data_IF_454702623145
#
_entry.id   IF_454702623145
#
_cell.length_a   1.000
_cell.length_b   1.000
_cell.length_c   1.000
_cell.angle_alpha   90.00
_cell.angle_beta   90.00
_cell.angle_gamma   90.00
#
_symmetry.space_group_name_H-M   'P 1'
#
loop_
_entity.id
_entity.type
_entity.pdbx_description
1 polymer ?
#
# COMPACT_ATOMS: atom_id res chain seq x y z
N UNK A 1 8.51 -59.03 43.41
CA UNK A 1 8.64 -57.74 43.60
C UNK A 1 8.00 -57.06 43.05
N UNK A 2 7.42 -56.11 43.07
CA UNK A 2 5.79 -55.46 42.64
C UNK A 2 6.48 -54.56 41.54
N UNK A 3 5.84 -53.91 40.93
CA UNK A 3 5.30 -52.32 40.01
C UNK A 3 5.87 -52.39 38.25
N UNK A 4 4.95 -52.30 37.67
CA UNK A 4 3.83 -51.17 37.38
C UNK A 4 3.99 -49.81 36.23
N UNK A 5 3.24 -50.11 34.73
CA UNK A 5 2.83 -49.80 34.00
C UNK A 5 3.08 -48.14 33.74
N UNK A 6 3.53 -48.08 32.41
CA UNK A 6 2.75 -46.65 32.22
C UNK A 6 2.12 -46.52 30.24
N UNK A 7 1.54 -47.00 30.23
CA UNK A 7 -0.24 -46.28 29.75
C UNK A 7 0.25 -46.28 28.51
N UNK A 8 -0.51 -46.17 27.01
CA UNK A 8 -0.52 -46.20 25.94
C UNK A 8 -2.29 -45.70 25.59
N UNK A 9 -2.04 -44.54 25.53
CA UNK A 9 -3.26 -43.80 25.39
C UNK A 9 -3.49 -43.71 23.86
N UNK A 10 -4.71 -44.26 23.72
CA UNK A 10 -5.17 -44.33 21.84
C UNK A 10 -6.34 -43.53 22.08
N UNK A 11 -6.21 -42.45 21.07
CA UNK A 11 -6.89 -41.40 20.89
C UNK A 11 -8.78 -41.79 20.84
N UNK A 12 -9.53 -41.37 21.73
CA UNK A 12 -10.77 -41.68 21.65
C UNK A 12 -11.83 -41.59 19.99
N UNK A 13 -12.32 -42.61 19.47
CA UNK A 13 -13.37 -42.33 18.39
C UNK A 13 -14.62 -41.48 18.42
N UNK A 14 -14.71 -41.02 19.54
CA UNK A 14 -16.14 -39.90 19.80
C UNK A 14 -15.48 -38.74 19.73
N UNK A 15 -14.29 -38.58 19.62
CA UNK A 15 -13.50 -36.94 18.84
C UNK A 15 -13.09 -36.54 17.95
N UNK A 16 -12.90 -37.90 17.18
CA UNK A 16 -13.12 -37.47 15.55
C UNK A 16 -14.65 -37.30 14.74
N UNK A 17 -15.66 -37.63 15.37
CA UNK A 17 -17.11 -37.50 15.28
C UNK A 17 -17.58 -36.13 15.81
N UNK A 18 -17.43 -35.36 16.59
CA UNK A 18 -17.56 -34.06 17.30
C UNK A 18 -16.70 -33.52 16.49
N UNK A 19 -15.53 -33.56 15.73
CA UNK A 19 -15.01 -32.83 14.99
C UNK A 19 -15.48 -32.82 13.37
N UNK A 20 -15.71 -34.13 12.67
CA UNK A 20 -16.11 -33.42 11.85
C UNK A 20 -17.66 -33.21 11.70
N UNK A 21 -18.34 -33.25 12.50
CA UNK A 21 -19.71 -33.08 12.75
C UNK A 21 -19.53 -30.85 12.74
N UNK A 22 -18.38 -30.47 13.69
CA UNK A 22 -17.81 -28.97 13.44
C UNK A 22 -17.60 -28.49 12.19
N UNK A 23 -16.81 -29.50 11.84
CA UNK A 23 -16.66 -28.75 10.23
C UNK A 23 -17.50 -28.97 9.14
N UNK A 24 -18.55 -30.32 9.02
CA UNK A 24 -20.02 -30.58 8.11
C UNK A 24 -21.20 -29.86 8.26
N UNK A 25 -21.43 -28.91 9.66
CA UNK A 25 -22.06 -27.93 9.64
C UNK A 25 -22.99 -27.34 8.47
N UNK A 26 -23.74 -27.80 7.78
CA UNK A 26 -24.88 -26.85 6.88
C UNK A 26 -24.08 -25.37 6.41
N UNK A 27 -24.74 -25.05 7.68
CA UNK A 27 -24.04 -23.28 7.49
C UNK A 27 -22.34 -22.88 7.66
N UNK A 28 -21.41 -23.92 8.05
CA UNK A 28 -19.76 -23.93 7.76
C UNK A 28 -19.77 -23.92 6.14
N UNK A 29 -20.73 -25.17 5.40
CA UNK A 29 -20.37 -25.15 3.93
C UNK A 29 -20.81 -23.65 3.54
N UNK A 30 -21.92 -23.53 3.86
CA UNK A 30 -22.33 -22.13 3.45
C UNK A 30 -21.85 -21.03 3.53
N UNK A 31 -21.09 -20.62 4.54
CA UNK A 31 -20.25 -19.65 5.16
C UNK A 31 -18.48 -19.99 3.54
N UNK A 32 -17.92 -21.17 3.85
CA UNK A 32 -17.13 -21.37 2.73
C UNK A 32 -17.18 -21.18 1.47
N UNK A 33 -18.60 -21.50 1.27
CA UNK A 33 -19.28 -21.25 -0.48
C UNK A 33 -19.13 -19.90 -0.52
N UNK A 34 -19.97 -18.79 0.05
CA UNK A 34 -19.53 -17.79 0.10
C UNK A 34 -18.10 -16.90 0.29
N UNK A 35 -17.02 -17.23 0.39
CA UNK A 35 -16.05 -16.86 1.08
C UNK A 35 -14.76 -17.29 -0.12
N UNK A 36 -15.14 -18.62 -0.65
CA UNK A 36 -14.28 -19.23 -1.99
C UNK A 36 -14.31 -18.57 -3.39
N UNK A 37 -15.16 -17.76 -3.52
CA UNK A 37 -15.29 -17.05 -4.72
C UNK A 37 -14.77 -15.53 -4.45
N UNK A 38 -14.20 -14.56 -3.14
CA UNK A 38 -13.94 -13.96 -2.83
C UNK A 38 -12.45 -14.14 -2.61
N UNK A 39 -12.26 -14.77 -2.33
CA UNK A 39 -10.45 -15.68 -2.33
C UNK A 39 -9.76 -16.03 -3.54
N UNK A 40 -10.60 -16.31 -4.74
CA UNK A 40 -10.44 -16.70 -5.85
C UNK A 40 -10.18 -15.42 -6.71
N UNK A 41 -11.13 -14.65 -6.60
CA UNK A 41 -11.54 -13.21 -6.93
C UNK A 41 -9.78 -12.49 -6.64
N UNK A 42 -9.75 -12.45 -5.85
CA UNK A 42 -8.42 -12.12 -5.20
C UNK A 42 -7.09 -12.51 -5.34
N UNK A 43 -7.20 -13.86 -5.91
CA UNK A 43 -6.12 -14.39 -6.10
C UNK A 43 -5.58 -14.19 -7.74
N UNK A 44 -6.57 -14.09 -8.76
CA UNK A 44 -6.63 -13.89 -9.88
C UNK A 44 -6.48 -12.41 -9.99
N UNK A 45 -7.46 -11.28 -9.37
CA UNK A 45 -6.33 -10.06 -9.30
C UNK A 45 -4.90 -9.44 -9.14
N UNK A 46 -4.44 -10.68 -8.25
CA UNK A 46 -3.20 -10.28 -7.44
C UNK A 46 -2.18 -10.74 -8.13
N UNK A 47 -2.70 -12.09 -9.42
CA UNK A 47 -2.13 -12.91 -10.18
C UNK A 47 -1.80 -11.76 -11.60
N UNK A 48 -2.81 -10.86 -12.25
CA UNK A 48 -2.98 -10.43 -12.95
C UNK A 48 -2.46 -9.01 -12.67
N UNK A 49 -1.75 -8.48 -11.25
CA UNK A 49 -1.15 -7.39 -11.11
C UNK A 49 0.38 -7.43 -11.13
N UNK A 50 0.61 -8.70 -11.37
CA UNK A 50 2.13 -8.96 -11.62
C UNK A 50 2.06 -8.88 -13.20
N UNK A 51 1.70 -8.63 -14.33
CA UNK A 51 2.03 -8.62 -15.45
C UNK A 51 1.46 -7.57 -16.00
N UNK A 52 1.16 -6.24 -15.36
CA UNK A 52 0.34 -4.97 -14.88
C UNK A 52 2.37 -3.88 -15.34
N UNK A 53 2.35 -3.62 -16.16
CA UNK A 53 3.22 -2.32 -16.48
C UNK A 53 2.83 -1.85 -15.89
N UNK A 54 3.37 -0.66 -14.53
CA UNK A 54 3.74 0.45 -14.19
C UNK A 54 3.50 1.33 -15.20
N UNK A 55 2.83 2.59 -15.17
CA UNK A 55 3.04 4.05 -16.55
C UNK A 55 3.24 5.20 -15.38
N UNK A 56 3.49 4.81 -14.21
CA UNK A 56 3.89 5.98 -13.75
C UNK A 56 4.61 5.71 -12.29
N UNK A 57 5.44 6.59 -12.08
CA UNK A 57 6.09 6.46 -10.49
C UNK A 57 5.58 7.36 -9.48
N UNK A 58 5.09 6.51 -8.27
CA UNK A 58 4.40 7.78 -7.18
C UNK A 58 5.40 7.62 -6.04
N UNK A 59 6.47 8.22 -5.53
CA UNK A 59 6.59 9.24 -4.80
C UNK A 59 5.79 9.33 -3.81
N UNK A 60 5.76 8.47 -2.22
CA UNK A 60 5.31 9.18 -1.03
C UNK A 60 5.81 9.87 -0.49
N UNK A 61 6.14 10.90 0.14
CA UNK A 61 7.12 11.88 0.51
C UNK A 61 7.19 11.91 2.01
N UNK A 62 7.90 12.86 3.06
CA UNK A 62 8.32 12.68 4.27
C UNK A 62 9.59 12.78 4.12
N UNK A 63 9.80 14.26 4.15
CA UNK A 63 11.14 14.83 3.91
C UNK A 63 12.05 14.20 5.17
N UNK A 64 13.51 13.41 4.66
CA UNK A 64 14.58 13.28 5.62
C UNK A 64 15.54 14.23 5.11
N UNK A 65 16.40 14.21 6.24
CA UNK A 65 17.53 14.93 5.91
C UNK A 65 18.09 14.74 4.60
N UNK A 66 18.18 12.97 4.32
CA UNK A 66 18.96 12.61 3.34
C UNK A 66 18.41 12.51 2.51
N UNK A 67 17.24 12.42 1.67
CA UNK A 67 16.62 12.83 0.49
C UNK A 67 16.54 11.28 -0.35
N UNK A 68 16.89 10.25 0.81
CA UNK A 68 16.93 9.00 0.49
C UNK A 68 16.12 8.16 -0.49
N UNK A 69 14.33 8.54 -0.61
CA UNK A 69 13.85 8.11 -1.57
C UNK A 69 13.98 8.87 -2.98
N UNK A 70 13.88 10.48 -3.36
CA UNK A 70 14.54 11.12 -4.13
C UNK A 70 15.48 10.35 -5.10
N UNK A 71 16.36 10.46 -4.19
CA UNK A 71 17.49 9.24 -4.43
C UNK A 71 17.60 8.35 -5.39
N UNK A 72 17.15 7.64 -4.33
CA UNK A 72 16.27 6.51 -5.19
C UNK A 72 16.13 6.44 -6.43
N UNK A 73 14.74 6.96 -6.22
CA UNK A 73 13.96 6.97 -6.77
C UNK A 73 14.76 7.66 -8.53
N UNK A 74 15.68 8.74 -8.67
CA UNK A 74 16.10 8.87 -9.53
C UNK A 74 17.15 7.73 -10.20
N UNK A 75 17.59 7.09 -9.30
CA UNK A 75 18.78 5.85 -10.07
C UNK A 75 17.28 5.00 -11.04
N UNK A 76 16.03 4.87 -10.07
CA UNK A 76 15.09 3.68 -10.84
C UNK A 76 14.53 4.49 -11.96
N UNK A 77 14.16 5.45 -12.24
CA UNK A 77 13.50 5.91 -12.95
C UNK A 77 14.23 6.39 -14.48
N UNK A 78 15.82 5.86 -14.53
CA UNK A 78 16.58 5.79 -15.26
C UNK A 78 16.48 4.11 -16.25
N UNK A 79 15.59 3.71 -15.71
CA UNK A 79 15.40 2.23 -16.09
C UNK A 79 14.24 2.48 -16.64
N UNK A 80 13.35 3.73 -16.95
CA UNK A 80 11.84 3.74 -17.18
C UNK A 80 11.93 5.19 -17.82
N UNK A 81 12.81 5.83 -18.88
CA UNK A 81 12.75 6.70 -19.02
C UNK A 81 11.44 7.73 -19.87
N UNK A 82 10.59 7.21 -20.04
CA UNK A 82 9.00 7.94 -20.61
C UNK A 82 8.26 7.86 -19.51
N UNK A 83 8.43 7.21 -18.37
CA UNK A 83 6.89 7.39 -17.52
C UNK A 83 7.06 8.20 -16.91
N UNK A 84 6.11 9.27 -16.59
CA UNK A 84 6.09 10.54 -15.67
C UNK A 84 6.14 9.96 -14.29
N UNK A 85 6.60 11.36 -13.10
CA UNK A 85 7.21 10.62 -11.87
C UNK A 85 6.29 11.67 -11.04
N UNK A 86 5.54 11.06 -10.06
CA UNK A 86 4.98 12.26 -8.72
C UNK A 86 5.58 11.64 -7.93
N UNK A 87 5.54 13.30 -7.19
CA UNK A 87 6.60 13.35 -6.19
C UNK A 87 5.48 13.99 -5.03
N UNK A 88 4.79 13.62 -4.50
CA UNK A 88 3.82 14.19 -3.00
C UNK A 88 4.70 14.32 -1.95
N UNK A 89 4.27 15.22 -1.42
CA UNK A 89 4.94 15.71 0.37
C UNK A 89 6.89 15.28 0.52
N UNK A 90 7.28 15.49 -0.33
CA UNK A 90 8.25 15.59 -1.40
C UNK A 90 9.46 16.94 -0.71
N UNK A 91 10.57 16.82 -0.85
CA UNK A 91 11.32 17.75 -0.85
C UNK A 91 11.15 19.20 -1.65
N UNK A 92 11.51 20.45 -0.96
CA UNK A 92 11.69 21.77 -2.10
C UNK A 92 11.69 21.71 -3.16
N UNK A 93 11.22 22.01 -4.08
CA UNK A 93 11.03 21.86 -5.97
C UNK A 93 12.30 21.82 -6.54
N UNK A 94 13.29 22.74 -6.20
CA UNK A 94 14.50 23.20 -6.21
C UNK A 94 15.90 22.11 -6.09
N UNK A 95 15.44 21.26 -4.35
CA UNK A 95 16.73 20.30 -4.47
C UNK A 95 16.15 19.14 -4.98
N UNK A 96 14.62 18.84 -5.10
CA UNK A 96 14.17 17.86 -5.93
C UNK A 96 14.83 17.52 -7.56
N UNK A 97 14.42 18.97 -8.09
CA UNK A 97 14.90 18.86 -9.75
C UNK A 97 16.54 18.72 -9.56
N UNK A 98 16.93 19.50 -8.81
CA UNK A 98 18.50 19.14 -8.92
C UNK A 98 19.08 17.43 -8.52
N UNK A 99 18.73 16.89 -7.78
CA UNK A 99 18.69 15.36 -7.27
C UNK A 99 18.67 14.46 -9.14
N UNK A 100 17.27 14.95 -9.16
CA UNK A 100 16.73 14.30 -10.74
C UNK A 100 18.05 14.23 -11.90
N UNK A 101 17.72 16.01 -12.43
CA UNK A 101 18.25 16.39 -13.04
C UNK A 101 20.42 15.68 -12.78
N UNK A 102 20.94 15.91 -11.81
CA UNK A 102 21.92 14.89 -11.43
C UNK A 102 22.02 13.51 -11.39
N UNK A 103 21.36 12.70 -11.85
CA UNK A 103 20.95 11.64 -12.46
C UNK A 103 20.71 10.91 -13.47
N UNK A 104 20.65 12.42 -14.47
CA UNK A 104 20.13 12.39 -15.91
C UNK A 104 18.81 12.06 -15.87
N UNK A 105 17.83 12.51 -15.44
CA UNK A 105 16.44 12.42 -15.23
C UNK A 105 15.89 13.99 -15.78
N UNK A 106 15.34 13.86 -17.13
CA UNK A 106 14.66 14.96 -17.48
C UNK A 106 13.70 15.52 -16.62
N UNK A 107 13.63 16.39 -15.89
CA UNK A 107 13.18 17.06 -14.83
C UNK A 107 11.24 17.43 -15.07
N UNK A 108 10.91 17.49 -16.47
CA UNK A 108 10.19 18.27 -17.43
C UNK A 108 8.90 16.65 -17.41
N UNK A 109 9.47 15.43 -16.48
CA UNK A 109 8.95 14.43 -16.22
C UNK A 109 8.01 14.25 -14.77
N UNK A 110 9.18 15.24 -14.01
CA UNK A 110 8.35 15.48 -12.41
C UNK A 110 6.88 16.24 -12.46
N UNK A 111 6.40 15.76 -11.60
CA UNK A 111 5.17 16.30 -11.13
C UNK A 111 4.81 16.63 -9.62
N UNK A 112 5.57 17.79 -8.91
CA UNK A 112 5.69 18.14 -7.72
C UNK A 112 4.40 18.21 -6.90
N UNK A 113 3.52 17.77 -6.11
CA UNK A 113 2.62 18.05 -5.02
C UNK A 113 2.87 18.40 -3.48
N UNK A 114 2.50 19.35 -3.22
CA UNK A 114 3.13 20.06 -1.95
C UNK A 114 1.82 20.52 -1.16
N UNK A 115 0.34 19.82 -1.44
CA UNK A 115 -1.02 20.26 -0.97
C UNK A 115 -0.82 19.26 0.13
N UNK A 116 -0.08 17.89 -0.12
CA UNK A 116 -0.18 16.56 0.98
C UNK A 116 0.96 16.86 2.05
N UNK A 117 -0.14 16.61 2.94
CA UNK A 117 0.12 17.05 4.62
C UNK A 117 0.14 15.34 5.53
N UNK A 118 -0.01 14.51 4.71
CA UNK A 118 -0.29 13.12 5.56
C UNK A 118 -0.18 12.14 4.33
N UNK A 119 -0.21 10.41 5.06
CA UNK A 119 -0.04 9.34 4.14
C UNK A 119 -1.45 9.49 3.31
N UNK A 120 -2.75 10.20 4.01
CA UNK A 120 -4.02 10.12 3.28
C UNK A 120 -3.65 10.81 1.97
N UNK A 121 -3.74 12.34 2.56
CA UNK A 121 -3.50 13.30 1.81
C UNK A 121 -2.52 12.99 -0.02
N UNK A 122 -1.57 12.37 0.61
CA UNK A 122 -0.63 11.88 -0.71
C UNK A 122 -1.04 11.21 -2.08
N UNK A 123 -1.88 10.17 -1.57
CA UNK A 123 -2.99 10.41 -2.53
C UNK A 123 -4.29 10.28 -2.97
N UNK A 124 -4.78 11.51 -2.23
CA UNK A 124 -5.74 11.75 -2.35
C UNK A 124 -5.74 13.37 -3.60
N UNK A 125 -4.54 13.75 -3.06
CA UNK A 125 -4.39 14.72 -3.97
C UNK A 125 -3.87 14.59 -5.22
N UNK A 126 -2.89 13.50 -5.63
CA UNK A 126 -2.66 12.65 -6.53
C UNK A 126 -3.20 12.03 -7.50
N UNK A 127 -4.65 11.14 -6.73
CA UNK A 127 -4.86 10.42 -7.80
C UNK A 127 -6.12 10.85 -8.68
N UNK A 128 -6.75 12.12 -8.75
CA UNK A 128 -7.45 12.57 -9.64
C UNK A 128 -6.61 12.86 -10.76
N UNK A 129 -5.85 13.41 -10.50
CA UNK A 129 -4.58 13.89 -11.95
C UNK A 129 -4.26 12.78 -12.51
N UNK A 130 -3.89 11.12 -11.74
CA UNK A 130 -3.22 9.95 -12.41
C UNK A 130 -4.62 9.89 -13.01
N UNK A 131 -5.88 9.10 -12.71
CA UNK A 131 -7.35 9.25 -13.37
C UNK A 131 -7.10 9.70 -15.15
N UNK A 132 -7.09 11.05 -14.39
CA UNK A 132 -7.00 11.83 -15.77
C UNK A 132 -6.32 11.61 -16.77
N UNK A 133 -5.40 11.45 -16.49
CA UNK A 133 -4.10 10.87 -17.32
C UNK A 133 -3.96 9.70 -17.95
N UNK A 134 -4.71 8.74 -17.52
CA UNK A 134 -5.50 7.23 -18.00
C UNK A 134 -4.20 6.02 -17.17
N UNK A 135 -3.92 6.68 -16.27
CA UNK A 135 -3.15 5.96 -15.90
C UNK A 135 -3.69 5.14 -14.70
N UNK A 136 -3.32 3.45 -15.56
CA UNK A 136 -4.19 2.12 -14.62
C UNK A 136 -2.88 1.65 -13.46
N UNK A 137 -1.94 1.83 -13.52
CA UNK A 137 -0.73 1.06 -12.49
C UNK A 137 0.66 1.99 -12.21
N UNK A 138 0.80 2.29 -11.32
CA UNK A 138 1.82 2.88 -10.69
C UNK A 138 3.03 2.18 -9.91
N UNK A 139 4.34 2.62 -9.84
CA UNK A 139 5.18 2.11 -8.74
C UNK A 139 5.19 3.18 -7.47
N UNK A 140 4.66 2.39 -6.45
CA UNK A 140 4.45 2.90 -5.58
C UNK A 140 5.93 2.84 -4.50
N UNK A 141 6.43 4.51 -4.30
CA UNK A 141 7.82 4.30 -3.68
C UNK A 141 7.54 4.89 -2.01
N UNK A 142 7.92 4.43 -1.26
CA UNK A 142 8.14 5.18 -0.11
C UNK A 142 8.64 4.18 0.95
N UNK A 143 9.58 4.77 1.86
CA UNK A 143 10.57 3.81 3.04
C UNK A 143 10.21 2.70 3.05
N UNK A 144 10.44 1.59 3.54
CA UNK A 144 10.20 0.04 4.62
C UNK A 144 9.11 0.50 5.33
N UNK A 145 9.38 1.21 6.27
CA UNK A 145 8.94 1.75 7.76
C UNK A 145 7.67 2.64 7.50
N UNK A 146 7.03 2.95 6.15
CA UNK A 146 5.58 3.41 5.97
C UNK A 146 4.95 2.62 4.91
N UNK A 147 5.64 1.64 4.49
CA UNK A 147 5.29 0.77 2.89
C UNK A 147 3.85 0.24 3.62
N UNK A 148 3.92 -0.51 4.84
CA UNK A 148 2.42 -1.08 5.09
C UNK A 148 1.15 -0.14 4.89
N UNK A 149 1.61 0.91 5.50
CA UNK A 149 0.37 2.11 5.39
C UNK A 149 0.19 2.59 4.26
N UNK A 150 0.97 2.98 3.05
CA UNK A 150 1.02 3.56 2.04
C UNK A 150 0.43 2.05 1.49
N UNK A 151 0.57 0.97 1.27
CA UNK A 151 -0.24 0.27 0.62
C UNK A 151 -1.93 0.13 0.91
N UNK A 152 -2.21 -0.15 2.62
CA UNK A 152 -3.45 -0.06 2.76
C UNK A 152 -4.49 0.81 2.37
N UNK A 153 -4.11 2.31 2.38
CA UNK A 153 -4.39 3.60 1.83
C UNK A 153 -3.95 3.35 0.40
N UNK A 154 -3.18 2.80 -0.23
CA UNK A 154 -3.25 2.61 -1.92
C UNK A 154 -4.01 2.18 -1.93
N UNK A 155 -4.22 0.88 -1.51
CA UNK A 155 -5.58 -0.18 -2.06
C UNK A 155 -6.83 0.51 -2.16
N UNK A 156 -7.16 1.18 -1.24
CA UNK A 156 -8.34 1.73 -1.38
C UNK A 156 -8.41 3.04 -2.04
N UNK A 157 -8.02 4.11 -2.10
CA UNK A 157 -7.92 5.34 -2.67
C UNK A 157 -7.39 5.06 -4.08
N UNK A 158 -6.41 4.23 -4.58
CA UNK A 158 -5.83 4.12 -6.45
C UNK A 158 -7.15 3.14 -6.57
N UNK A 159 -7.34 2.09 -5.71
CA UNK A 159 -7.98 0.88 -6.09
C UNK A 159 -9.61 1.20 -6.69
N UNK A 160 -9.85 2.49 -5.90
CA UNK A 160 -11.30 3.22 -6.22
C UNK A 160 -11.47 3.80 -7.75
N UNK A 161 -10.28 4.41 -8.00
CA UNK A 161 -10.15 4.70 -9.29
C UNK A 161 -9.67 3.41 -10.46
N UNK A 162 -10.03 2.67 -9.94
CA UNK A 162 -9.51 0.75 -10.79
C UNK A 162 -7.77 1.44 -11.10
N UNK A 163 -7.33 1.37 -10.03
CA UNK A 163 -5.75 1.50 -10.52
C UNK A 163 -4.95 0.41 -9.55
N UNK A 164 -4.12 -0.04 -10.21
CA UNK A 164 -3.13 -0.82 -9.05
C UNK A 164 -1.80 -0.23 -8.82
N UNK A 165 -1.04 -1.07 -8.48
CA UNK A 165 0.43 -0.55 -7.91
C UNK A 165 1.25 -1.63 -7.44
N UNK A 166 2.84 -1.25 -7.88
CA UNK A 166 3.47 -2.02 -7.53
C UNK A 166 4.47 -1.06 -6.35
N UNK A 167 4.37 -2.12 -5.06
CA UNK A 167 5.44 -1.34 -4.36
C UNK A 167 6.87 -1.51 -3.95
N UNK A 168 7.54 -0.63 -4.49
CA UNK A 168 9.44 -0.63 -4.03
C UNK A 168 9.45 0.43 -2.74
N UNK A 169 10.44 -0.17 -1.55
CA UNK A 169 10.66 0.27 -0.52
C UNK A 169 11.99 0.39 -0.74
N UNK A 170 11.98 1.58 0.05
CA UNK A 170 13.71 2.34 -0.05
C UNK A 170 13.89 1.64 1.52
N UNK A 171 14.92 1.24 1.66
CA UNK A 171 14.85 0.71 3.22
C UNK A 171 15.50 1.59 3.75
N UNK A 172 14.99 1.88 5.35
CA UNK A 172 15.47 3.28 6.44
C UNK A 172 16.12 1.88 7.76
N UNK A 173 16.27 2.72 8.74
CA UNK A 173 17.26 1.63 9.13
C UNK A 173 15.79 2.09 11.10
N UNK A 174 14.69 2.34 10.26
CA UNK A 174 13.77 2.28 11.44
C UNK A 174 12.54 0.73 11.41
N UNK A 175 12.42 0.83 12.15
CA UNK A 175 11.64 -1.03 12.40
C UNK A 175 9.84 -0.13 11.77
N UNK A 176 9.03 -1.09 10.81
CA UNK A 176 7.95 -0.83 10.55
C UNK A 176 6.99 0.34 11.70
N UNK A 177 6.40 1.46 11.14
CA UNK A 177 5.45 1.84 12.06
C UNK A 177 4.02 1.11 13.20
N UNK A 178 3.83 1.56 13.99
CA UNK A 178 2.48 0.78 14.84
C UNK A 178 1.42 0.76 13.33
N UNK A 179 0.71 -0.47 13.90
CA UNK A 179 0.02 -0.83 13.02
C UNK A 179 -1.51 -0.01 12.54
N UNK A 180 -1.66 0.79 14.47
CA UNK A 180 -2.89 1.20 14.93
C UNK A 180 -3.07 2.97 13.57
N UNK A 181 -1.72 3.29 13.19
CA UNK A 181 -1.67 4.83 12.29
C UNK A 181 -2.11 3.81 10.94
N UNK A 182 -1.90 2.30 10.83
CA UNK A 182 -2.52 2.51 9.32
C UNK A 182 -3.97 1.83 9.05
N UNK A 183 -4.43 1.34 10.01
CA UNK A 183 -6.20 1.14 10.79
C UNK A 183 -6.38 2.64 10.48
N UNK A 184 -6.48 3.65 11.71
CA UNK A 184 -6.86 4.78 11.68
C UNK A 184 -6.83 5.87 9.58
N UNK A 185 -5.74 5.49 9.33
CA UNK A 185 -5.38 5.81 8.02
C UNK A 185 -6.49 4.78 6.90
N UNK A 186 -6.61 4.12 6.65
CA UNK A 186 -7.13 3.45 6.07
C UNK A 186 -8.72 3.50 6.11
N UNK A 187 -9.74 3.55 7.53
CA UNK A 187 -10.89 4.30 7.88
C UNK A 187 -10.77 5.66 7.19
N UNK A 188 -9.97 6.41 7.34
CA UNK A 188 -9.66 7.76 6.48
C UNK A 188 -9.40 7.78 5.56
N UNK A 189 -9.07 7.11 4.79
CA UNK A 189 -9.16 6.60 3.34
C UNK A 189 -10.54 6.15 2.63
N UNK A 190 -11.38 5.20 3.64
CA UNK A 190 -12.59 4.79 3.11
C UNK A 190 -13.83 5.86 3.47
N UNK A 191 -13.30 6.71 4.23
CA UNK A 191 -14.65 7.89 4.73
C UNK A 191 -14.10 9.02 3.59
N UNK A 192 -13.13 8.98 3.29
CA UNK A 192 -12.73 10.01 2.00
C UNK A 192 -13.40 9.07 0.53
N UNK A 193 -13.40 8.23 0.02
CA UNK A 193 -13.76 7.49 -1.06
C UNK A 193 -15.16 7.75 -0.66
N UNK A 194 -16.03 7.41 0.53
CA UNK A 194 -17.46 7.77 0.62
C UNK A 194 -17.67 9.33 0.49
N UNK A 195 -17.11 10.00 0.63
CA UNK A 195 -17.59 11.58 1.03
C UNK A 195 -16.46 12.80 0.34
N UNK A 196 -15.61 12.60 -0.09
CA UNK A 196 -14.71 13.40 -0.57
C UNK A 196 -13.71 14.03 0.83
N UNK A 197 -14.20 13.64 1.90
CA UNK A 197 -13.82 14.20 3.07
C UNK A 197 -12.22 14.16 3.26
N UNK A 198 -11.32 14.60 3.33
CA UNK A 198 -9.83 13.51 4.00
C UNK A 198 -9.69 13.34 5.48
N UNK A 199 -10.46 14.59 6.32
CA UNK A 199 -9.84 14.34 8.26
C UNK A 199 -8.63 15.09 7.73
N UNK A 200 -8.19 15.55 7.11
CA UNK A 200 -7.07 16.08 7.31
C UNK A 200 -7.47 17.75 8.11
N UNK A 201 -6.95 18.01 9.32
CA UNK A 201 -6.86 19.31 9.82
C UNK A 201 -5.96 19.94 9.00
N UNK A 202 -6.88 21.12 8.49
CA UNK A 202 -5.74 22.18 8.00
C UNK A 202 -5.37 23.40 8.63
N UNK A 203 -4.34 22.83 9.71
CA UNK A 203 -3.82 23.75 10.33
C UNK A 203 -2.42 24.05 9.77
N UNK A 204 -2.48 25.52 9.21
CA UNK A 204 -1.96 26.28 8.71
C UNK A 204 -2.32 26.52 6.94
N UNK A 205 -3.87 27.06 6.96
CA UNK A 205 -3.43 28.03 5.98
C UNK A 205 -3.61 29.34 6.46
N UNK A 206 -2.29 29.98 6.70
CA UNK A 206 -1.63 30.93 7.48
C UNK A 206 -0.43 31.15 6.75
N UNK A 207 -0.23 31.88 6.10
CA UNK A 207 0.11 32.79 5.67
C UNK A 207 0.38 33.65 4.10
N UNK A 208 0.47 34.54 4.15
CA UNK A 208 -0.44 36.05 3.06
C UNK A 208 -0.31 34.94 1.71
#
# INVERSE_FOLDING_TARGET
MVLIVKENSRPNRHTYRALNKLILTGKSVKFMACLLPLFIWWGCKAVQNQFVQPQAILVLGGSTRLLEREKFTAKLARQYPNIPIWISGGSPPQHTKKIFANAGVDTQRLNLDYEAVDTVTNFTTTVDELQYRGIKSVYLITSDFHMRRACIVGEIVLGSRGMNFKPVSVPSENSPEPIQKSIRDGARAIIWVATGYTGANYANKSRP
#
